data_IF_432803117526
#
_entry.id   IF_432803117526
#
_cell.length_a   1.000
_cell.length_b   1.000
_cell.length_c   1.000
_cell.angle_alpha   90.00
_cell.angle_beta   90.00
_cell.angle_gamma   90.00
#
_symmetry.space_group_name_H-M   'P 1'
#
loop_
_entity.id
_entity.type
_entity.pdbx_description
1 polymer ?
#
# COMPACT_ATOMS: atom_id res chain seq x y z
N UNK A 1 7.88 14.90 -11.76
CA UNK A 1 7.45 13.65 -12.68
C UNK A 1 6.25 14.00 -13.39
N UNK A 2 6.18 13.81 -14.26
CA UNK A 2 5.14 13.54 -15.59
C UNK A 2 3.67 13.22 -14.90
N UNK A 3 2.48 13.44 -15.46
CA UNK A 3 1.35 13.03 -14.81
C UNK A 3 1.23 11.27 -15.14
N UNK A 4 1.55 11.08 -16.48
CA UNK A 4 1.68 9.44 -17.15
C UNK A 4 2.40 8.62 -16.25
N UNK A 5 4.12 9.52 -15.48
CA UNK A 5 4.71 8.58 -14.41
C UNK A 5 4.20 7.92 -13.35
N UNK A 6 3.26 9.14 -12.41
CA UNK A 6 3.35 9.26 -11.53
C UNK A 6 1.42 7.80 -11.35
N UNK A 7 0.83 8.21 -12.72
CA UNK A 7 -0.53 7.28 -12.93
C UNK A 7 0.51 5.88 -12.84
N UNK A 8 1.57 5.58 -13.79
CA UNK A 8 1.74 3.95 -13.80
C UNK A 8 2.49 3.58 -12.77
N UNK A 9 3.10 4.23 -11.80
CA UNK A 9 3.79 4.06 -10.40
C UNK A 9 2.63 3.95 -9.06
N UNK A 10 1.60 4.55 -9.63
CA UNK A 10 0.23 4.31 -8.25
C UNK A 10 -0.16 2.63 -8.91
N UNK A 11 -0.44 2.86 -10.02
CA UNK A 11 -1.06 1.05 -10.64
C UNK A 11 0.34 0.21 -10.33
N UNK A 12 1.13 0.55 -10.20
CA UNK A 12 2.42 -0.65 -10.04
C UNK A 12 2.46 -0.33 -8.03
N UNK A 13 1.78 -0.03 -7.52
CA UNK A 13 1.37 0.09 -6.08
C UNK A 13 0.39 -0.89 -5.70
N UNK A 14 -0.50 -0.52 -6.67
CA UNK A 14 -1.89 -1.15 -6.44
C UNK A 14 -1.76 -2.48 -6.85
N UNK A 15 -0.98 -3.05 -7.60
CA UNK A 15 -1.15 -4.33 -8.99
C UNK A 15 0.21 -5.18 -7.78
N UNK A 16 1.21 -4.47 -6.73
CA UNK A 16 1.81 -5.22 -5.96
C UNK A 16 1.31 -5.44 -4.79
N UNK A 17 0.55 -4.95 -4.26
CA UNK A 17 -0.29 -4.71 -2.72
C UNK A 17 -1.33 -5.86 -3.71
N UNK A 18 -2.39 -5.83 -4.12
CA UNK A 18 -3.14 -7.30 -5.07
C UNK A 18 -2.12 -8.45 -4.65
N UNK A 19 -0.61 -8.39 -5.67
CA UNK A 19 -0.29 -9.61 -5.21
C UNK A 19 -0.25 -10.37 -3.70
N UNK A 20 1.01 -8.97 -2.94
CA UNK A 20 1.47 -9.45 -2.04
C UNK A 20 -0.27 -10.06 -1.07
N UNK A 21 -1.22 -9.58 -0.79
CA UNK A 21 -2.21 -9.68 -0.14
C UNK A 21 -2.44 -11.07 -0.07
N UNK A 22 -2.87 -11.45 -1.69
CA UNK A 22 -3.25 -12.75 -2.25
C UNK A 22 -2.10 -13.93 -1.89
N UNK A 23 -0.70 -13.70 -1.86
CA UNK A 23 0.53 -14.34 -1.48
C UNK A 23 0.37 -14.60 0.06
N UNK A 24 -0.68 -13.84 1.09
CA UNK A 24 -0.31 -14.12 2.00
C UNK A 24 -1.80 -14.64 2.42
N UNK A 25 -3.11 -15.09 1.69
CA UNK A 25 -3.48 -15.96 2.25
C UNK A 25 -5.01 -15.52 1.22
N UNK A 26 -6.03 -16.50 1.03
CA UNK A 26 -6.80 -16.42 -0.07
C UNK A 26 -8.18 -15.68 0.83
N UNK A 27 -7.48 -14.81 1.90
CA UNK A 27 -8.99 -14.14 2.80
C UNK A 27 -8.30 -13.11 2.88
N UNK A 28 -7.40 -12.31 2.71
CA UNK A 28 -6.41 -11.00 2.77
C UNK A 28 -6.51 -10.45 2.04
N UNK A 29 -6.80 -10.08 0.85
CA UNK A 29 -7.59 -9.59 -0.42
C UNK A 29 -8.73 -8.95 0.01
N UNK A 30 -9.98 -10.02 -0.14
CA UNK A 30 -11.07 -9.99 0.30
C UNK A 30 -11.61 -9.51 1.87
N UNK A 31 -10.71 -9.33 2.54
CA UNK A 31 -10.97 -8.56 3.72
C UNK A 31 -10.61 -7.41 3.93
N UNK A 32 -9.28 -7.27 3.19
CA UNK A 32 -9.17 -5.84 2.88
C UNK A 32 -9.60 -5.06 2.10
N UNK A 33 -10.29 -5.03 0.67
CA UNK A 33 -11.30 -4.89 -0.05
C UNK A 33 -13.13 -4.28 0.69
N UNK A 34 -12.91 -5.59 1.51
CA UNK A 34 -14.23 -5.34 2.21
C UNK A 34 -14.54 -4.46 2.73
N UNK A 35 -13.00 -4.11 4.12
CA UNK A 35 -13.52 -3.54 4.71
C UNK A 35 -12.98 -1.76 4.22
N UNK A 36 -12.03 -1.74 3.15
CA UNK A 36 -11.86 -0.11 2.06
C UNK A 36 -13.12 0.03 1.76
N UNK A 37 -14.33 -0.94 1.14
CA UNK A 37 -15.56 -0.39 0.81
C UNK A 37 -16.58 -0.03 1.88
N UNK A 38 -16.79 -0.96 3.15
CA UNK A 38 -17.19 -0.77 3.95
C UNK A 38 -17.50 0.78 5.29
N UNK A 39 -15.60 1.11 4.95
CA UNK A 39 -15.10 2.12 6.06
C UNK A 39 -15.05 3.86 5.16
N UNK A 40 -14.37 3.64 3.97
CA UNK A 40 -14.20 4.53 3.04
C UNK A 40 -14.84 4.74 1.74
N UNK A 41 -15.72 3.13 1.49
CA UNK A 41 -16.62 3.87 0.15
C UNK A 41 -15.79 3.54 -1.11
N UNK A 42 -13.86 2.90 -0.86
CA UNK A 42 -13.26 2.56 -1.79
C UNK A 42 -12.38 1.40 -1.92
N UNK A 43 -11.99 1.18 -3.06
CA UNK A 43 -11.31 0.01 -3.57
C UNK A 43 -10.16 -0.26 -3.35
N UNK A 44 -9.04 -1.41 -3.58
CA UNK A 44 -7.48 -1.51 -3.57
C UNK A 44 -6.75 -0.14 -4.23
N UNK A 45 -7.56 0.13 -5.36
CA UNK A 45 -7.26 1.94 -5.74
C UNK A 45 -6.37 2.70 -4.90
N UNK A 46 -6.89 2.22 -3.35
CA UNK A 46 -6.14 3.64 -2.36
C UNK A 46 -5.22 3.39 -2.25
N UNK A 47 -4.55 2.50 -2.34
CA UNK A 47 -3.18 2.01 -2.05
C UNK A 47 -2.11 2.98 -3.15
N UNK A 48 -2.59 3.46 -4.28
CA UNK A 48 -1.74 3.97 -5.30
C UNK A 48 -2.38 5.22 -5.19
N UNK A 49 -3.33 6.13 -4.69
CA UNK A 49 -4.17 7.27 -4.38
C UNK A 49 -3.45 7.56 -3.23
N UNK A 50 -3.43 7.04 -2.25
CA UNK A 50 -3.75 7.51 -0.94
C UNK A 50 -2.85 6.58 0.06
N UNK A 51 -1.20 6.51 0.01
CA UNK A 51 -0.74 5.12 0.62
C UNK A 51 -1.31 5.00 1.82
N UNK A 52 -0.78 6.80 2.24
CA UNK A 52 -1.05 6.59 4.17
C UNK A 52 -2.34 6.35 4.58
N UNK A 53 -3.53 6.52 4.03
CA UNK A 53 -4.68 5.82 4.37
C UNK A 53 -5.27 4.61 4.22
N UNK A 54 -4.33 3.77 3.23
CA UNK A 54 -4.39 2.66 2.69
C UNK A 54 -2.96 1.88 3.85
N UNK A 55 -2.25 2.33 4.20
CA UNK A 55 -1.68 2.01 5.71
C UNK A 55 -2.58 1.77 6.57
N UNK A 56 -3.22 2.81 7.04
CA UNK A 56 -3.50 2.94 8.09
C UNK A 56 -5.29 1.88 8.42
N UNK A 57 -5.56 1.57 6.81
CA UNK A 57 -6.58 0.58 7.20
C UNK A 57 -6.27 -0.77 6.86
N UNK A 58 -5.02 -0.92 6.66
CA UNK A 58 -4.37 -1.93 6.57
C UNK A 58 -4.15 -2.44 8.51
N UNK A 59 -3.56 -1.05 9.04
CA UNK A 59 -3.23 -1.32 10.77
C UNK A 59 -4.82 -1.04 11.42
N UNK A 60 -5.93 -0.80 11.13
CA UNK A 60 -7.25 -1.26 11.80
C UNK A 60 -7.66 -2.51 11.50
N UNK A 61 -6.96 -2.95 10.59
CA UNK A 61 -7.41 -4.74 10.35
C UNK A 61 -6.72 -5.70 11.27
N UNK A 62 -5.56 -5.42 11.60
CA UNK A 62 -4.46 -6.36 11.29
C UNK A 62 -3.83 -5.95 12.34
N UNK A 63 -4.04 -4.70 12.88
CA UNK A 63 -2.57 -3.92 14.22
C UNK A 63 -1.17 -3.50 13.30
N UNK A 64 -0.97 -2.79 13.85
CA UNK A 64 0.39 -1.99 13.74
C UNK A 64 1.85 -2.58 13.07
N UNK A 65 1.67 -3.94 13.72
CA UNK A 65 2.85 -4.86 13.60
C UNK A 65 2.91 -5.39 12.17
N UNK A 66 1.63 -5.56 11.93
CA UNK A 66 1.23 -6.12 10.51
C UNK A 66 1.02 -5.51 9.31
N UNK A 67 0.97 -4.15 9.28
CA UNK A 67 0.74 -2.94 8.59
C UNK A 67 1.86 -2.43 8.29
N UNK A 68 3.07 -2.21 9.23
CA UNK A 68 4.62 -2.13 9.28
C UNK A 68 5.36 -3.41 8.38
N UNK A 69 4.90 -4.40 8.97
CA UNK A 69 5.51 -5.81 7.53
C UNK A 69 4.85 -5.84 6.36
N UNK A 70 3.31 -5.41 6.24
CA UNK A 70 2.84 -5.44 5.12
C UNK A 70 3.69 -4.34 4.05
N UNK A 71 3.84 -2.87 4.53
CA UNK A 71 4.63 -1.63 4.00
C UNK A 71 5.77 -2.06 3.57
N UNK A 72 6.98 -2.80 4.56
CA UNK A 72 8.24 -3.25 3.93
C UNK A 72 8.24 -4.04 2.78
N UNK A 73 6.97 -5.05 3.00
CA UNK A 73 6.87 -6.11 1.48
C UNK A 73 6.65 -5.14 0.68
N UNK A 74 5.68 -4.71 0.72
CA UNK A 74 5.18 -3.64 -0.20
C UNK A 74 6.06 -3.11 -1.13
N UNK A 75 7.10 -1.83 -0.23
CA UNK A 75 8.51 -0.90 -0.65
C UNK A 75 9.32 -2.03 -1.17
N UNK A 76 9.90 -3.43 -0.68
CA UNK A 76 10.64 -4.10 -1.03
C UNK A 76 10.59 -5.32 -2.35
N UNK A 77 9.15 -5.25 -2.78
CA UNK A 77 8.77 -5.84 -4.16
C UNK A 77 8.51 -4.83 -5.16
N UNK A 78 8.70 -3.53 -4.82
CA UNK A 78 8.82 -2.31 -5.54
C UNK A 78 10.09 -2.06 -6.36
N UNK A 79 11.06 -2.26 -5.30
CA UNK A 79 12.67 -2.41 -5.06
C UNK A 79 12.87 -0.47 -5.29
N UNK A 80 11.89 -0.09 -4.25
CA UNK A 80 12.28 1.34 -3.45
C UNK A 80 13.38 1.60 -2.74
N UNK A 81 14.24 2.71 -2.57
CA UNK A 81 15.00 3.06 -1.86
C UNK A 81 14.63 3.31 -0.81
N UNK A 82 14.92 3.08 0.50
CA UNK A 82 14.27 3.90 1.71
C UNK A 82 15.87 4.32 2.28
N UNK A 83 15.53 5.61 3.33
CA UNK A 83 16.89 6.13 3.84
C UNK A 83 16.65 5.29 5.38
N UNK A 84 15.56 5.07 5.89
CA UNK A 84 15.05 4.61 7.50
C UNK A 84 14.08 3.47 7.05
N UNK A 85 14.27 2.27 7.71
CA UNK A 85 13.72 1.25 7.73
C UNK A 85 12.40 1.65 8.90
N UNK A 86 11.79 2.61 9.14
CA UNK A 86 10.81 2.88 10.03
C UNK A 86 9.35 3.35 9.46
N UNK A 87 8.16 2.92 10.08
CA UNK A 87 6.84 3.46 9.24
C UNK A 87 6.81 4.71 8.26
N UNK A 88 7.57 6.05 9.04
CA UNK A 88 7.94 7.26 8.61
C UNK A 88 8.67 6.77 7.07
N UNK A 89 9.97 6.55 7.04
CA UNK A 89 10.44 6.54 5.98
C UNK A 89 9.94 5.82 4.86
N UNK A 90 9.07 4.62 5.28
CA UNK A 90 9.10 3.69 3.98
C UNK A 90 7.64 4.53 3.76
N UNK A 91 6.42 5.36 4.26
CA UNK A 91 5.91 5.72 3.73
C UNK A 91 6.14 6.78 3.06
N UNK A 92 7.37 7.79 3.40
CA UNK A 92 7.63 8.63 2.69
C UNK A 92 8.42 8.47 0.80
N UNK A 93 8.91 7.24 1.40
CA UNK A 93 9.33 6.38 -0.25
C UNK A 93 8.44 6.20 -0.90
N UNK A 94 6.94 5.22 -0.36
CA UNK A 94 6.04 5.07 -1.14
C UNK A 94 5.48 6.32 -1.77
N UNK A 95 5.41 7.75 -1.28
CA UNK A 95 4.55 8.94 -1.54
C UNK A 95 5.58 9.55 -2.49
N UNK A 96 6.59 9.05 -2.16
CA UNK A 96 7.45 9.41 -3.78
C UNK A 96 7.43 9.52 -4.52
N UNK A 97 7.13 7.97 -4.53
CA UNK A 97 7.32 6.64 -5.82
C UNK A 97 5.85 7.04 -6.91
N UNK A 98 5.07 7.61 -6.30
CA UNK A 98 3.80 8.06 -6.44
C UNK A 98 3.43 9.15 -6.66
N UNK A 99 4.34 9.81 -6.14
CA UNK A 99 4.51 11.30 -7.28
C UNK A 99 3.93 12.68 -5.88
N UNK A 100 3.61 12.14 -4.56
CA UNK A 100 3.40 12.86 -3.26
C UNK A 100 4.54 13.60 -2.93
#
# INVERSE_FOLDING_TARGET
MSEFHSEINRGMVVATARELLTKFGPHFLVAVEAYLKAKYGETLELAGRDPELFYDAVKDLFGEFAAVMFLQSLVRELHLSVEEESEEGLLKALKSYVGE
#
